data_IF_775922268394
#
_entry.id   IF_775922268394
#
_cell.length_a   1.000
_cell.length_b   1.000
_cell.length_c   1.000
_cell.angle_alpha   90.00
_cell.angle_beta   90.00
_cell.angle_gamma   90.00
#
_symmetry.space_group_name_H-M   'P 1'
#
loop_
_entity.id
_entity.type
_entity.pdbx_description
1 polymer ?
#
# COMPACT_ATOMS: atom_id res chain seq x y z
N UNK A 1 62.13 19.55 11.81
CA UNK A 1 61.07 19.06 13.00
C UNK A 1 59.63 19.71 12.25
N UNK A 2 59.19 20.55 11.61
CA UNK A 2 57.90 20.89 10.90
C UNK A 2 57.29 19.90 9.81
N UNK A 3 58.19 18.90 9.27
CA UNK A 3 57.74 18.35 7.93
C UNK A 3 56.60 17.08 8.47
N UNK A 4 56.48 16.58 9.65
CA UNK A 4 56.00 15.55 9.97
C UNK A 4 54.49 15.81 10.52
N UNK A 5 53.93 17.33 10.79
CA UNK A 5 52.96 17.43 11.49
C UNK A 5 52.26 17.63 10.24
N UNK A 6 52.51 18.14 8.93
CA UNK A 6 51.70 19.00 7.62
C UNK A 6 51.23 17.32 7.25
N UNK A 7 51.79 16.47 7.03
CA UNK A 7 51.65 15.40 5.91
C UNK A 7 50.45 14.31 7.38
N UNK A 8 50.16 14.56 8.49
CA UNK A 8 49.02 14.27 9.52
C UNK A 8 48.08 15.12 9.70
N UNK A 9 48.11 16.06 9.30
CA UNK A 9 47.29 16.97 8.74
C UNK A 9 45.85 16.67 7.81
N UNK A 10 47.37 16.62 6.65
CA UNK A 10 46.25 16.17 5.30
C UNK A 10 45.55 14.78 5.47
N UNK A 11 46.13 13.86 6.11
CA UNK A 11 45.31 12.60 6.01
C UNK A 11 43.95 12.79 6.51
N UNK A 12 43.79 13.42 7.84
CA UNK A 12 42.39 13.75 8.68
C UNK A 12 41.46 14.18 7.53
N UNK A 13 42.12 15.46 7.14
CA UNK A 13 41.19 15.83 5.52
C UNK A 13 40.64 15.46 4.92
N UNK A 14 41.25 14.26 4.55
CA UNK A 14 40.91 13.60 3.80
C UNK A 14 39.77 12.65 4.00
N UNK A 15 40.04 11.77 5.57
CA UNK A 15 39.41 11.00 5.77
C UNK A 15 37.97 11.45 6.13
N UNK A 16 37.77 12.73 6.65
CA UNK A 16 36.28 13.55 7.07
C UNK A 16 35.04 13.79 5.13
N UNK A 17 36.19 13.73 4.49
CA UNK A 17 35.63 14.12 2.90
C UNK A 17 35.04 12.84 2.86
N UNK A 18 35.25 11.51 2.89
CA UNK A 18 34.56 10.54 2.70
C UNK A 18 33.14 10.15 3.15
N UNK A 19 32.90 10.96 3.51
CA UNK A 19 31.32 10.84 4.19
C UNK A 19 30.68 10.75 2.76
N UNK A 20 30.61 9.38 2.26
CA UNK A 20 29.73 8.65 1.55
C UNK A 20 28.70 8.76 1.95
N UNK A 21 27.60 9.71 1.47
CA UNK A 21 26.37 9.95 0.97
C UNK A 21 26.01 8.74 0.46
N UNK A 22 25.50 7.73 1.55
CA UNK A 22 24.61 6.32 1.05
C UNK A 22 24.07 7.09 0.16
N UNK A 23 23.75 6.36 -1.50
CA UNK A 23 22.78 6.65 -2.50
C UNK A 23 21.81 6.15 -1.96
N UNK A 24 20.48 6.69 -1.67
CA UNK A 24 19.28 5.73 -0.90
C UNK A 24 18.54 5.49 -2.58
N UNK A 25 18.86 4.05 -2.95
CA UNK A 25 18.51 3.35 -3.55
C UNK A 25 16.64 3.32 -3.23
N UNK A 26 15.94 3.50 -4.32
CA UNK A 26 14.47 3.37 -3.82
C UNK A 26 14.49 1.87 -4.84
N UNK A 27 13.83 1.44 -3.64
CA UNK A 27 14.00 -0.48 -3.90
C UNK A 27 12.48 -0.99 -3.54
N UNK A 28 11.57 0.17 -3.54
CA UNK A 28 10.33 -0.25 -3.15
C UNK A 28 9.87 -0.72 -4.22
N UNK A 29 8.80 -1.51 -4.51
CA UNK A 29 7.96 -1.93 -5.96
C UNK A 29 7.31 -1.19 -6.51
N UNK A 30 7.09 -1.14 -8.23
CA UNK A 30 6.85 0.08 -8.46
C UNK A 30 5.53 -0.77 -9.22
N UNK A 31 4.43 -0.69 -9.11
CA UNK A 31 3.41 -0.75 -9.29
C UNK A 31 2.64 -0.44 -10.03
N UNK A 32 1.22 -1.07 -11.04
CA UNK A 32 0.02 -0.49 -11.62
C UNK A 32 -0.65 -0.17 -10.65
N UNK A 33 -2.02 1.47 -10.23
CA UNK A 33 -2.82 1.28 -9.66
C UNK A 33 -3.58 0.52 -10.64
N UNK A 34 -4.93 -0.05 -9.96
CA UNK A 34 -5.96 -1.00 -10.37
C UNK A 34 -6.83 -0.52 -11.52
N UNK A 35 -6.99 1.31 -11.32
CA UNK A 35 -7.58 2.13 -12.23
C UNK A 35 -6.79 2.05 -14.01
N UNK A 36 -5.71 1.84 -13.77
CA UNK A 36 -4.76 2.54 -15.03
C UNK A 36 -4.84 1.11 -16.45
N UNK A 37 -5.73 0.01 -15.96
CA UNK A 37 -6.25 -0.98 -16.42
C UNK A 37 -7.31 -1.27 -16.29
N UNK A 38 -8.00 -0.89 -15.56
CA UNK A 38 -9.59 -0.72 -15.50
C UNK A 38 -10.38 -0.12 -16.56
N UNK A 39 -9.97 1.54 -16.07
CA UNK A 39 -10.87 2.43 -16.97
C UNK A 39 -10.09 2.63 -18.31
N UNK A 40 -8.76 2.11 -18.59
CA UNK A 40 -8.29 2.46 -19.60
C UNK A 40 -9.07 2.20 -21.14
N UNK A 41 -9.71 2.83 -22.14
CA UNK A 41 -10.25 2.46 -22.96
C UNK A 41 -10.20 1.42 -23.64
N UNK A 42 -8.79 1.28 -23.93
CA UNK A 42 -8.05 -0.04 -25.20
C UNK A 42 -7.57 -0.72 -24.15
N UNK A 43 -7.80 -0.78 -22.66
CA UNK A 43 -7.69 -2.05 -22.17
C UNK A 43 -7.38 -3.74 -22.72
N UNK A 44 -6.69 -4.23 -22.89
CA UNK A 44 -7.15 -6.14 -22.84
C UNK A 44 -7.86 -6.36 -22.01
N UNK A 45 -8.64 -7.20 -22.53
CA UNK A 45 -10.18 -7.48 -21.87
C UNK A 45 -9.50 -8.84 -20.92
N UNK A 46 -10.73 -8.62 -19.79
CA UNK A 46 -10.22 -10.21 -18.85
C UNK A 46 -9.27 -9.41 -17.68
N UNK A 47 -8.54 -10.76 -16.59
CA UNK A 47 -7.94 -10.22 -15.55
C UNK A 47 -6.32 -10.55 -16.14
N UNK A 48 -6.48 -11.78 -16.64
CA UNK A 48 -5.14 -12.35 -17.24
C UNK A 48 -4.44 -11.80 -18.46
N UNK A 49 -5.61 -10.72 -19.44
CA UNK A 49 -4.59 -9.77 -20.17
C UNK A 49 -4.34 -8.38 -19.69
N UNK A 50 -4.97 -7.94 -19.03
CA UNK A 50 -4.70 -6.94 -18.14
C UNK A 50 -3.21 -7.34 -17.03
N UNK A 51 -3.29 -8.30 -16.48
CA UNK A 51 -1.80 -8.53 -15.73
C UNK A 51 -0.90 -8.67 -16.72
N UNK A 52 -1.19 -9.78 -18.07
CA UNK A 52 -0.01 -9.87 -19.01
C UNK A 52 0.46 -7.98 -19.38
N UNK A 53 -0.71 -7.32 -19.90
CA UNK A 53 -0.19 -6.48 -20.01
C UNK A 53 0.84 -5.47 -19.33
N UNK A 54 0.42 -5.33 -17.88
CA UNK A 54 1.35 -4.83 -16.75
C UNK A 54 2.65 -5.28 -16.78
N UNK A 55 2.52 -6.54 -16.42
CA UNK A 55 3.81 -7.81 -16.58
C UNK A 55 4.69 -7.37 -17.77
N UNK A 56 3.94 -7.22 -19.07
CA UNK A 56 4.78 -6.97 -20.25
C UNK A 56 5.57 -5.08 -20.22
N UNK A 57 5.07 -4.37 -19.63
CA UNK A 57 5.56 -2.98 -19.20
C UNK A 57 6.20 -2.96 -17.86
N UNK A 58 6.56 -3.90 -17.36
CA UNK A 58 8.01 -4.01 -16.39
C UNK A 58 7.59 -2.89 -15.26
N UNK A 59 6.14 -3.15 -14.43
CA UNK A 59 5.87 -3.63 -13.26
C UNK A 59 6.23 -4.47 -12.58
N UNK A 60 6.56 -4.25 -11.44
CA UNK A 60 6.48 -5.45 -10.41
C UNK A 60 5.29 -5.85 -9.56
N UNK A 61 4.30 -5.38 -10.15
CA UNK A 61 2.84 -5.48 -9.24
C UNK A 61 1.48 -4.96 -9.85
N UNK A 62 0.24 -5.33 -9.40
CA UNK A 62 -0.60 -4.77 -10.14
C UNK A 62 -1.66 -4.44 -8.30
N UNK A 63 -2.32 -3.06 -8.20
CA UNK A 63 -3.12 -3.14 -6.88
C UNK A 63 -4.25 -3.76 -7.42
N UNK A 64 -4.76 -4.55 -6.34
CA UNK A 64 -6.33 -4.84 -6.13
C UNK A 64 -7.37 -3.84 -5.71
N UNK A 65 -8.72 -4.32 -5.93
CA UNK A 65 -9.86 -3.94 -5.41
C UNK A 65 -10.46 -4.61 -4.38
N UNK A 66 -10.66 -4.21 -3.02
CA UNK A 66 -11.27 -5.52 -1.79
C UNK A 66 -12.44 -5.43 -2.26
N UNK A 67 -13.14 -4.29 -2.90
CA UNK A 67 -14.75 -4.75 -2.58
C UNK A 67 -15.45 -5.40 -4.03
N UNK A 68 -14.61 -5.71 -4.86
CA UNK A 68 -15.29 -6.78 -6.03
C UNK A 68 -14.41 -7.88 -6.57
N UNK A 69 -13.26 -7.88 -6.38
CA UNK A 69 -12.51 -8.25 -7.74
C UNK A 69 -11.03 -9.10 -7.10
N UNK A 70 -11.19 -8.85 -5.81
CA UNK A 70 -9.77 -9.45 -5.30
C UNK A 70 -9.80 -11.12 -5.76
N UNK A 71 -10.23 -11.79 -5.57
CA UNK A 71 -9.67 -13.25 -5.65
C UNK A 71 -9.67 -13.71 -7.40
N UNK A 72 -10.01 -13.15 -8.36
CA UNK A 72 -10.05 -13.03 -9.51
C UNK A 72 -8.78 -12.52 -10.04
N UNK A 73 -8.41 -11.44 -9.41
CA UNK A 73 -7.19 -10.58 -9.80
C UNK A 73 -6.15 -11.30 -9.29
N UNK A 74 -6.62 -12.01 -8.04
CA UNK A 74 -5.37 -12.67 -6.66
C UNK A 74 -5.22 -13.64 -7.85
N UNK A 75 -5.74 -14.74 -8.23
CA UNK A 75 -5.61 -15.46 -9.50
C UNK A 75 -4.68 -15.07 -10.37
N UNK A 76 -5.57 -14.32 -11.37
CA UNK A 76 -4.88 -13.74 -12.76
C UNK A 76 -3.05 -13.58 -12.24
N UNK A 77 -2.82 -13.11 -11.38
CA UNK A 77 -1.58 -12.07 -10.88
C UNK A 77 -0.65 -13.10 -10.53
N UNK A 78 -1.21 -14.55 -9.23
CA UNK A 78 -0.86 -15.51 -9.35
C UNK A 78 0.33 -16.42 -10.84
N UNK A 79 -0.90 -16.68 -11.48
CA UNK A 79 -0.55 -17.19 -12.78
C UNK A 79 0.51 -16.64 -13.20
N UNK A 80 0.79 -15.56 -13.21
CA UNK A 80 2.11 -15.08 -14.18
C UNK A 80 3.08 -14.73 -12.67
N UNK A 81 2.93 -15.12 -12.07
CA UNK A 81 4.52 -14.76 -10.77
C UNK A 81 4.24 -13.12 -10.85
N UNK A 82 3.25 -11.97 -10.87
CA UNK A 82 3.34 -10.97 -10.71
C UNK A 82 2.37 -10.95 -9.10
N UNK A 83 3.13 -9.47 -8.15
CA UNK A 83 2.87 -9.08 -7.04
C UNK A 83 1.26 -8.72 -7.01
N UNK A 84 0.19 -8.66 -5.74
CA UNK A 84 -0.49 -7.64 -5.99
C UNK A 84 0.10 -7.12 -4.32
N UNK A 85 0.33 -6.05 -4.27
CA UNK A 85 1.53 -5.28 -3.41
C UNK A 85 0.48 -4.94 -2.56
N UNK A 86 -0.61 -4.04 -2.80
CA UNK A 86 -1.73 -2.78 -2.47
C UNK A 86 -3.27 -3.40 -2.68
N UNK A 87 -4.21 -3.26 -2.16
CA UNK A 87 -5.39 -3.58 -1.86
C UNK A 87 -5.98 -2.35 -1.38
N UNK A 88 -7.11 -1.58 -2.60
CA UNK A 88 -8.08 -0.32 -1.98
C UNK A 88 -9.09 -1.02 -1.50
N UNK A 89 -9.85 -0.50 -0.21
CA UNK A 89 -11.11 -0.97 0.21
C UNK A 89 -11.63 0.15 1.18
N UNK A 90 -12.43 0.05 1.35
CA UNK A 90 -13.56 0.89 2.38
C UNK A 90 -14.07 0.58 3.62
N UNK A 91 -13.71 1.50 4.52
CA UNK A 91 -14.46 1.34 5.83
C UNK A 91 -15.24 2.74 5.75
N UNK A 92 -16.57 2.27 6.07
CA UNK A 92 -17.80 3.12 6.85
C UNK A 92 -18.37 3.55 7.81
N UNK A 93 -18.99 4.31 7.89
CA UNK A 93 -19.76 4.31 9.23
C UNK A 93 -21.17 5.14 9.17
N UNK A 94 -21.96 4.09 9.29
CA UNK A 94 -23.37 3.87 8.41
C UNK A 94 -24.02 3.26 9.63
N UNK A 95 -25.31 4.22 10.00
CA UNK A 95 -26.39 4.27 11.07
C UNK A 95 -25.28 4.33 12.41
N UNK A 96 -24.61 5.29 12.47
CA UNK A 96 -23.72 5.81 13.65
C UNK A 96 -22.79 4.64 14.47
N UNK A 97 -22.65 3.86 13.05
CA UNK A 97 -21.36 2.76 13.89
C UNK A 97 -20.49 2.19 12.49
N UNK A 98 -19.43 2.23 13.27
CA UNK A 98 -18.24 1.70 12.27
C UNK A 98 -18.82 0.06 11.48
N UNK A 99 -18.03 0.33 10.46
CA UNK A 99 -18.29 -0.66 9.34
C UNK A 99 -17.29 -1.23 8.31
N UNK A 100 -17.09 -2.39 7.77
CA UNK A 100 -16.09 -3.08 6.76
C UNK A 100 -16.96 -3.98 5.58
N UNK A 101 -16.14 -4.08 4.67
CA UNK A 101 -16.71 -4.92 3.69
C UNK A 101 -16.72 -6.22 4.27
N UNK A 102 -17.33 -7.31 4.13
CA UNK A 102 -17.94 -8.28 4.77
C UNK A 102 -16.82 -9.16 4.37
N UNK A 103 -16.77 -9.50 3.40
CA UNK A 103 -15.25 -10.56 2.81
C UNK A 103 -13.70 -9.66 3.41
N UNK A 104 -13.77 -8.95 3.71
CA UNK A 104 -11.98 -8.47 4.14
C UNK A 104 -11.38 -9.34 5.67
N UNK A 105 -12.21 -9.67 6.43
CA UNK A 105 -11.34 -10.65 6.90
C UNK A 105 -10.81 -11.85 6.27
N UNK A 106 -12.14 -12.60 5.48
CA UNK A 106 -11.50 -13.60 4.39
C UNK A 106 -10.13 -13.23 3.78
N UNK A 107 -10.16 -12.39 2.80
CA UNK A 107 -9.67 -11.64 2.14
C UNK A 107 -7.77 -11.45 2.70
N UNK A 108 -7.73 -11.09 3.93
CA UNK A 108 -6.89 -11.17 4.81
C UNK A 108 -6.06 -12.20 5.12
N UNK A 109 -7.06 -13.39 5.68
CA UNK A 109 -6.71 -15.06 6.20
C UNK A 109 -6.37 -15.55 4.77
N UNK A 110 -6.46 -15.18 3.66
CA UNK A 110 -6.05 -15.80 2.22
C UNK A 110 -4.46 -14.65 1.59
N UNK A 111 -4.65 -13.72 2.28
CA UNK A 111 -3.22 -13.34 1.97
C UNK A 111 -2.19 -13.00 2.79
N UNK A 112 -2.31 -14.06 4.47
CA UNK A 112 -1.84 -14.41 5.18
C UNK A 112 0.02 -14.54 4.57
N UNK A 113 0.98 -14.05 5.45
CA UNK A 113 2.51 -13.87 4.91
C UNK A 113 2.57 -13.24 3.41
N UNK A 114 1.85 -12.22 2.98
CA UNK A 114 2.49 -11.85 1.74
C UNK A 114 3.00 -10.29 2.05
N UNK A 115 3.84 -9.81 1.22
CA UNK A 115 3.39 -8.48 1.18
C UNK A 115 2.37 -7.90 0.75
N UNK A 116 1.35 -7.52 1.38
CA UNK A 116 0.47 -6.63 1.33
C UNK A 116 -0.16 -5.60 2.20
N UNK A 117 -0.52 -4.55 1.59
CA UNK A 117 -0.86 -3.02 2.07
C UNK A 117 -2.20 -3.07 1.52
N UNK A 118 -3.39 -2.85 2.98
CA UNK A 118 -4.18 -2.28 2.57
C UNK A 118 -4.60 -1.40 2.42
N UNK A 119 -4.94 -0.49 1.81
CA UNK A 119 -5.25 1.09 1.57
C UNK A 119 -6.84 1.19 2.09
N UNK A 120 -7.08 1.82 3.15
CA UNK A 120 -8.26 2.12 3.61
C UNK A 120 -9.02 3.95 3.14
N UNK A 121 -9.92 3.71 2.48
CA UNK A 121 -10.64 5.16 2.48
C UNK A 121 -12.40 5.02 3.40
N UNK A 122 -12.00 6.33 3.48
CA UNK A 122 -13.00 6.57 4.97
C UNK A 122 -14.52 7.35 4.60
N UNK A 123 -15.24 6.76 4.61
CA UNK A 123 -16.53 7.19 3.89
C UNK A 123 -17.74 7.29 5.31
N UNK A 124 -18.33 8.53 5.95
CA UNK A 124 -19.31 8.93 6.68
C UNK A 124 -20.81 8.77 5.98
N UNK A 125 -21.85 8.73 6.54
CA UNK A 125 -22.42 8.77 5.76
C UNK A 125 -23.61 10.30 6.65
N UNK A 126 -24.86 10.52 6.05
CA UNK A 126 -24.81 11.99 6.79
C UNK A 126 -25.72 12.15 8.25
N UNK A 127 -25.58 10.63 8.88
CA UNK A 127 -25.91 10.37 10.46
C UNK A 127 -25.21 11.07 11.55
N UNK A 128 -23.79 11.12 10.92
CA UNK A 128 -22.42 11.53 11.70
C UNK A 128 -21.72 13.01 11.08
N UNK A 129 -22.77 13.84 12.39
CA UNK A 129 -22.63 15.26 12.26
C UNK A 129 -21.41 15.83 13.55
N UNK A 130 -21.07 15.17 14.10
CA UNK A 130 -20.33 15.18 15.35
C UNK A 130 -18.92 14.45 14.67
N UNK A 131 -18.18 15.17 14.25
CA UNK A 131 -16.72 15.71 13.59
C UNK A 131 -15.85 14.39 15.02
N UNK A 132 -15.64 14.75 16.86
CA UNK A 132 -14.89 13.90 16.67
C UNK A 132 -15.71 12.75 17.42
N UNK A 133 -16.93 12.16 17.07
CA UNK A 133 -17.47 11.04 17.54
C UNK A 133 -16.94 10.45 16.32
N UNK A 134 -17.36 10.79 15.38
CA UNK A 134 -16.53 9.95 13.70
C UNK A 134 -14.95 9.73 13.83
N UNK A 135 -14.21 10.70 14.13
CA UNK A 135 -13.01 10.30 14.33
C UNK A 135 -12.77 9.36 15.31
N UNK A 136 -13.57 9.16 16.05
CA UNK A 136 -13.72 8.13 17.35
C UNK A 136 -13.96 6.75 17.01
N UNK A 137 -15.10 6.85 15.93
CA UNK A 137 -15.62 5.27 15.54
C UNK A 137 -14.16 5.30 14.34
N UNK A 138 -13.88 5.64 13.91
CA UNK A 138 -12.85 5.46 12.63
C UNK A 138 -11.50 4.54 13.58
N UNK A 139 -10.97 5.31 14.37
CA UNK A 139 -9.84 5.05 15.45
C UNK A 139 -10.28 3.65 15.64
N UNK A 140 -11.53 3.16 16.48
CA UNK A 140 -12.19 1.74 16.86
C UNK A 140 -11.79 0.87 15.81
N UNK A 141 -12.51 1.38 14.58
CA UNK A 141 -12.30 0.48 13.56
C UNK A 141 -11.04 -0.12 12.88
N UNK A 142 -10.16 1.14 13.24
CA UNK A 142 -9.07 0.82 12.61
C UNK A 142 -7.99 -0.03 13.61
N UNK A 143 -7.88 0.24 15.06
CA UNK A 143 -7.56 -0.85 15.72
C UNK A 143 -7.58 -2.18 15.80
N UNK A 144 -9.14 -2.04 15.70
CA UNK A 144 -9.69 -3.59 15.02
C UNK A 144 -9.49 -4.36 14.35
N UNK A 145 -9.32 -3.19 13.04
CA UNK A 145 -8.55 -4.19 11.98
C UNK A 145 -7.29 -4.55 12.05
N UNK A 146 -6.33 -3.72 12.70
CA UNK A 146 -4.72 -3.57 12.73
C UNK A 146 -4.88 -4.89 13.76
N UNK A 147 -5.42 -5.12 14.55
CA UNK A 147 -5.08 -6.11 16.02
C UNK A 147 -5.37 -7.76 15.02
N UNK A 148 -6.19 -7.56 14.65
CA UNK A 148 -6.64 -9.37 13.21
C UNK A 148 -5.66 -9.09 12.15
N UNK A 149 -4.96 -7.79 12.06
CA UNK A 149 -4.00 -8.36 10.57
C UNK A 149 -3.02 -8.34 10.94
N UNK A 150 -2.31 -7.94 12.34
CA UNK A 150 -0.76 -8.22 12.76
C UNK A 150 -0.51 -9.72 12.95
N UNK A 151 -1.13 -10.83 13.69
CA UNK A 151 -0.70 -11.94 13.21
C UNK A 151 -1.17 -12.80 12.15
N UNK A 152 -1.36 -11.84 11.06
CA UNK A 152 -1.24 -12.45 9.38
C UNK A 152 0.38 -11.72 8.42
N UNK A 153 0.58 -11.24 9.23
CA UNK A 153 1.47 -9.93 8.86
C UNK A 153 1.41 -9.07 7.61
N UNK A 154 0.18 -8.54 7.82
CA UNK A 154 -0.41 -7.87 6.68
C UNK A 154 -0.10 -6.31 7.51
N UNK A 155 -0.24 -5.33 6.73
CA UNK A 155 0.10 -3.75 7.07
C UNK A 155 -1.30 -2.98 6.29
N UNK A 156 -1.66 -2.47 7.40
CA UNK A 156 -3.04 -1.72 7.35
C UNK A 156 -2.29 -0.15 6.88
N UNK A 157 -3.39 0.77 6.20
CA UNK A 157 -2.70 2.05 5.78
C UNK A 157 -4.25 2.85 5.94
N UNK A 158 -4.16 4.38 6.24
CA UNK A 158 -5.16 4.97 5.48
C UNK A 158 -4.96 5.96 4.46
N UNK A 159 -5.60 5.94 3.09
CA UNK A 159 -5.07 6.51 2.15
C UNK A 159 -6.39 7.59 2.26
N UNK A 160 -6.09 8.77 2.51
CA UNK A 160 -7.03 10.02 2.47
C UNK A 160 -7.34 10.57 1.13
N UNK A 161 -8.78 11.08 1.15
CA UNK A 161 -8.99 11.50 0.08
C UNK A 161 -9.48 13.18 0.38
N UNK A 162 -8.61 13.83 -0.99
CA UNK A 162 -9.41 15.52 -0.75
C UNK A 162 -10.71 15.40 -1.01
N UNK A 163 -11.44 16.16 -0.79
CA UNK A 163 -12.58 16.29 -1.12
C UNK A 163 -13.94 15.35 -1.09
N UNK A 164 -13.68 14.32 -0.51
CA UNK A 164 -14.44 13.26 -0.55
C UNK A 164 -15.55 12.71 0.87
N UNK A 165 -15.82 13.86 1.24
CA UNK A 165 -16.04 13.69 2.73
C UNK A 165 -17.95 14.04 2.34
#
# INVERSE_FOLDING_TARGET
>A
MASKWMMLFGSVLCALLFCCSQEKRLDNPFYCFNNGVQTMLNAPQGYEAKAALVKRLGYDGLAGHGEETYYAWRAALNKIGLEMPEIYIAMYIKDGRISQHAELRNILRHSRDRNLLVTLHFHADSSVTDKALGDSLFVQGLCDLADFAAPLNIQIAVYPHADLY
#
